data_IF_164645626061
#
_entry.id   IF_164645626061
#
_cell.length_a   1.000
_cell.length_b   1.000
_cell.length_c   1.000
_cell.angle_alpha   90.00
_cell.angle_beta   90.00
_cell.angle_gamma   90.00
#
_symmetry.space_group_name_H-M   'P 1'
#
loop_
_entity.id
_entity.type
_entity.pdbx_description
1 polymer ?
#
# COMPACT_ATOMS: atom_id res chain seq x y z
N UNK A 1 -5.93 26.53 -2.78
CA UNK A 1 -4.94 25.46 -3.01
C UNK A 1 -5.18 23.79 -3.35
N UNK A 2 -5.14 23.34 -4.56
CA UNK A 2 -5.82 21.97 -4.27
C UNK A 2 -4.31 20.91 -3.29
N UNK A 3 -5.29 20.32 -2.40
CA UNK A 3 -4.45 19.03 -1.35
C UNK A 3 -4.28 18.05 -2.11
N UNK A 4 -3.16 17.64 -2.01
CA UNK A 4 -2.87 16.19 -2.42
C UNK A 4 -2.25 15.38 -1.63
N UNK A 5 -2.67 14.24 -1.43
CA UNK A 5 -2.17 12.86 0.01
C UNK A 5 -1.13 12.51 -1.23
N UNK A 6 -0.15 11.87 -0.41
CA UNK A 6 1.32 11.18 -0.84
C UNK A 6 1.03 9.95 -0.11
N UNK A 7 0.87 8.83 -1.24
CA UNK A 7 0.66 7.43 -0.47
C UNK A 7 1.95 6.46 -1.28
N UNK A 8 2.24 5.97 0.18
CA UNK A 8 3.63 4.78 -0.66
C UNK A 8 3.23 3.26 0.20
N UNK A 9 3.92 2.73 -0.60
CA UNK A 9 3.52 1.28 0.35
C UNK A 9 4.79 1.00 1.26
N UNK A 10 4.85 0.30 2.48
CA UNK A 10 6.08 0.15 3.27
C UNK A 10 7.41 -0.28 3.03
N UNK A 11 7.16 -1.26 1.50
CA UNK A 11 8.30 -1.56 0.93
C UNK A 11 9.26 0.00 0.56
N UNK A 12 8.96 1.33 0.49
CA UNK A 12 9.91 2.01 0.73
C UNK A 12 10.73 2.41 1.06
N UNK A 13 10.15 1.96 2.87
CA UNK A 13 11.33 1.66 3.57
C UNK A 13 11.97 2.86 4.37
N UNK A 14 10.84 4.33 4.11
CA UNK A 14 11.14 5.76 4.28
C UNK A 14 11.48 5.80 5.85
N UNK A 15 12.36 7.08 6.20
CA UNK A 15 12.80 7.09 7.58
C UNK A 15 11.21 8.04 8.33
N UNK A 16 11.04 7.72 9.82
CA UNK A 16 10.07 8.18 10.07
C UNK A 16 9.94 9.59 9.89
N UNK A 17 11.28 10.41 9.86
CA UNK A 17 11.25 12.20 9.67
C UNK A 17 10.82 12.53 8.72
N UNK A 18 11.05 11.62 7.52
CA UNK A 18 10.22 12.23 6.46
C UNK A 18 9.35 11.92 5.78
N UNK A 19 8.35 10.80 6.61
CA UNK A 19 6.97 10.18 6.30
C UNK A 19 6.60 11.43 7.16
N UNK A 20 7.05 12.35 8.54
CA UNK A 20 6.29 12.99 9.41
C UNK A 20 6.32 14.18 8.47
N UNK A 21 7.69 14.67 8.18
CA UNK A 21 8.12 15.79 7.49
C UNK A 21 6.87 16.31 6.10
N UNK A 22 6.57 14.72 5.53
CA UNK A 22 5.88 15.27 3.92
C UNK A 22 4.20 14.72 4.55
N UNK A 23 4.16 14.77 5.80
CA UNK A 23 2.82 13.79 5.58
C UNK A 23 2.25 12.72 4.58
N UNK A 24 3.56 11.70 4.56
CA UNK A 24 3.40 10.36 3.85
C UNK A 24 2.47 9.54 4.14
N UNK A 25 1.25 9.08 3.81
CA UNK A 25 0.69 7.75 4.35
C UNK A 25 1.40 6.64 3.78
N UNK A 26 1.59 5.63 4.90
CA UNK A 26 1.90 4.37 4.22
C UNK A 26 0.78 3.12 4.67
N UNK A 27 0.99 3.04 3.38
CA UNK A 27 0.23 1.72 2.96
C UNK A 27 1.10 0.41 3.38
N UNK A 28 0.97 -0.26 5.00
CA UNK A 28 1.68 -1.57 4.78
C UNK A 28 1.24 -3.08 3.69
N UNK A 29 2.18 -3.54 3.54
CA UNK A 29 2.23 -4.37 2.33
C UNK A 29 1.70 -5.86 3.65
N UNK A 30 0.83 -6.76 2.71
CA UNK A 30 0.01 -7.90 2.88
C UNK A 30 1.19 -9.37 2.76
N UNK A 31 1.27 -9.91 3.79
CA UNK A 31 2.24 -10.93 4.06
C UNK A 31 1.11 -12.14 4.14
N UNK A 32 1.24 -13.35 3.93
CA UNK A 32 0.40 -14.44 4.08
C UNK A 32 2.03 -15.29 4.93
N UNK A 33 1.90 -15.92 5.83
CA UNK A 33 3.24 -17.04 6.58
C UNK A 33 2.33 -18.04 6.96
N UNK A 34 2.04 -19.52 6.43
CA UNK A 34 1.68 -20.36 7.34
C UNK A 34 0.32 -20.27 7.06
N UNK A 35 -0.05 -19.38 6.00
CA UNK A 35 -2.28 -19.38 5.80
C UNK A 35 -2.43 -18.12 6.82
N UNK A 36 -1.58 -17.78 7.61
CA UNK A 36 -2.26 -15.84 8.53
C UNK A 36 -1.53 -14.97 7.57
N UNK A 37 -2.65 -13.97 7.84
CA UNK A 37 -2.06 -12.45 7.13
C UNK A 37 -1.66 -11.51 7.98
N UNK A 38 -0.57 -11.04 7.50
CA UNK A 38 0.45 -10.22 8.83
C UNK A 38 0.56 -8.74 7.89
N UNK A 39 0.17 -7.64 8.30
CA UNK A 39 1.05 -6.44 7.67
C UNK A 39 2.24 -6.27 8.25
N UNK A 40 2.84 -5.40 7.24
CA UNK A 40 4.23 -5.02 7.53
C UNK A 40 4.38 -3.88 8.24
N UNK A 41 3.94 -3.97 9.59
CA UNK A 41 4.35 -3.09 11.00
C UNK A 41 4.85 -3.38 11.88
N UNK A 42 5.20 -2.82 12.76
CA UNK A 42 6.19 -3.13 14.05
C UNK A 42 4.90 -3.94 14.84
N UNK A 43 3.69 -3.22 14.60
CA UNK A 43 3.16 -4.37 15.51
C UNK A 43 2.69 -6.10 15.26
N UNK A 44 2.81 -6.21 14.25
CA UNK A 44 2.35 -6.99 13.43
C UNK A 44 3.38 -8.38 12.85
N UNK A 45 4.91 -7.76 12.70
CA UNK A 45 5.92 -8.01 12.87
C UNK A 45 6.90 -7.44 13.29
N UNK A 46 6.96 -7.46 14.63
CA UNK A 46 7.68 -7.13 15.84
C UNK A 46 9.79 -7.73 15.34
N UNK A 47 10.52 -6.94 15.36
CA UNK A 47 11.85 -7.95 15.02
C UNK A 47 11.83 -9.05 15.34
N UNK A 48 11.61 -9.79 16.59
CA UNK A 48 11.94 -11.17 17.46
C UNK A 48 11.29 -12.10 16.10
N UNK A 49 9.87 -11.49 15.65
CA UNK A 49 9.15 -11.88 14.81
C UNK A 49 10.00 -12.23 13.44
N UNK A 50 10.13 -11.22 12.48
CA UNK A 50 10.78 -10.99 11.50
C UNK A 50 12.12 -12.26 11.86
N UNK A 51 12.90 -12.67 12.72
CA UNK A 51 14.19 -13.36 12.45
C UNK A 51 13.35 -14.28 12.58
N UNK A 52 12.37 -15.08 13.24
CA UNK A 52 11.87 -16.19 13.25
C UNK A 52 11.05 -16.27 11.67
N UNK A 53 10.99 -15.55 11.01
CA UNK A 53 9.77 -15.66 9.78
C UNK A 53 11.45 -16.20 8.67
N UNK A 54 12.38 -15.03 8.48
CA UNK A 54 13.31 -15.15 7.70
C UNK A 54 14.22 -16.68 7.82
N UNK A 55 13.73 -17.36 8.50
CA UNK A 55 14.29 -18.85 8.60
C UNK A 55 13.10 -19.79 7.83
N UNK A 56 11.95 -19.63 7.55
CA UNK A 56 10.76 -20.03 6.75
C UNK A 56 11.05 -20.28 5.58
N UNK A 57 10.62 -21.40 4.91
CA UNK A 57 10.80 -21.28 3.32
C UNK A 57 10.17 -20.99 2.19
N UNK A 58 9.16 -20.58 2.46
CA UNK A 58 8.25 -19.69 1.75
C UNK A 58 6.99 -18.41 2.71
N UNK A 59 7.82 -17.40 2.27
CA UNK A 59 6.70 -16.01 2.47
C UNK A 59 5.92 -16.03 1.31
N UNK A 60 4.68 -15.35 1.37
CA UNK A 60 4.33 -15.23 0.22
C UNK A 60 3.83 -13.36 0.27
N UNK A 61 3.95 -12.52 -0.35
CA UNK A 61 3.41 -11.54 -0.57
C UNK A 61 2.48 -11.38 -1.75
N UNK A 62 1.17 -10.64 -1.35
CA UNK A 62 0.60 -10.78 -2.36
C UNK A 62 0.25 -9.29 -1.89
N UNK A 63 -1.05 -8.84 -3.27
CA UNK A 63 -1.66 -7.27 -2.53
C UNK A 63 -2.81 -7.92 -1.47
N UNK A 64 -2.94 -6.27 -1.49
CA UNK A 64 -4.35 -5.98 -0.49
C UNK A 64 -5.85 -6.10 -1.72
N UNK A 65 -6.64 -6.91 -0.72
CA UNK A 65 -7.54 -6.91 -2.08
C UNK A 65 -7.76 -5.27 -1.77
N UNK A 66 -8.71 -5.50 -3.43
CA UNK A 66 -9.48 -3.85 -3.81
C UNK A 66 -9.75 -2.89 -2.43
N UNK A 67 -11.04 -3.58 -1.58
CA UNK A 67 -11.80 -3.15 -0.79
C UNK A 67 -10.77 -2.06 0.46
N UNK A 68 -9.43 -3.09 0.67
CA UNK A 68 -8.33 -2.10 1.63
C UNK A 68 -7.86 -1.05 0.98
N UNK A 69 -7.53 -1.29 0.03
CA UNK A 69 -7.19 0.42 -0.96
C UNK A 69 -8.38 1.08 -0.76
N UNK A 70 -9.81 1.00 -1.11
CA UNK A 70 -10.83 1.75 -1.57
C UNK A 70 -10.87 2.28 0.35
N UNK A 71 -10.47 1.69 1.22
CA UNK A 71 -11.19 1.81 2.32
C UNK A 71 -9.68 3.37 2.95
N UNK A 72 -8.35 2.90 2.51
CA UNK A 72 -7.45 4.00 2.61
C UNK A 72 -7.36 5.47 1.71
N UNK A 73 -8.20 5.15 0.59
CA UNK A 73 -8.06 6.09 0.08
C UNK A 73 -9.84 7.25 0.04
N UNK A 74 -11.13 6.63 0.77
CA UNK A 74 -11.95 6.85 1.00
C UNK A 74 -11.73 7.79 2.57
N UNK A 75 -11.05 7.23 3.49
CA UNK A 75 -10.21 8.32 4.45
C UNK A 75 -9.13 9.32 4.40
N UNK A 76 -8.25 9.34 3.02
CA UNK A 76 -7.79 10.35 2.52
C UNK A 76 -8.54 11.62 1.80
N UNK A 77 -9.31 10.96 0.97
CA UNK A 77 -10.27 11.95 0.11
C UNK A 77 -10.97 12.70 1.09
N UNK A 78 -11.17 12.79 2.46
CA UNK A 78 -11.87 13.46 3.22
C UNK A 78 -10.94 14.60 3.85
N UNK A 79 -9.50 14.39 3.35
CA UNK A 79 -8.33 15.26 3.93
C UNK A 79 -7.69 16.48 2.64
N UNK A 80 -7.66 15.53 1.40
CA UNK A 80 -7.67 15.91 0.08
C UNK A 80 -7.93 16.17 -0.88
N UNK A 81 -8.16 16.95 -1.65
CA UNK A 81 -8.45 16.92 -3.08
C UNK A 81 -8.33 15.58 -4.15
N UNK A 82 -6.69 15.51 -4.05
CA UNK A 82 -6.20 14.35 -5.11
C UNK A 82 -4.86 13.87 -3.81
N UNK A 83 -5.24 12.24 -4.61
CA UNK A 83 -4.33 11.28 -4.00
C UNK A 83 -3.53 10.95 -5.49
N UNK A 84 -1.98 10.76 -5.14
CA UNK A 84 -0.52 10.29 -5.62
C UNK A 84 -0.40 9.48 -4.61
N UNK A 85 -0.38 7.56 -5.39
CA UNK A 85 0.11 6.92 -4.78
C UNK A 85 0.98 6.54 -5.58
N UNK A 86 2.30 6.06 -5.00
CA UNK A 86 3.53 5.79 -5.63
C UNK A 86 3.54 3.86 -5.25
N UNK A 87 3.98 2.86 -5.93
CA UNK A 87 3.94 1.70 -5.69
C UNK A 87 5.40 0.74 -6.25
N UNK A 88 5.78 0.18 -5.39
CA UNK A 88 7.12 -0.90 -5.82
C UNK A 88 6.82 -1.60 -6.94
N UNK A 89 6.11 -1.81 -7.06
CA UNK A 89 5.56 -3.55 -7.84
C UNK A 89 4.77 -2.90 -8.86
N UNK A 90 4.69 -2.79 -10.17
CA UNK A 90 3.76 -2.76 -11.17
C UNK A 90 2.85 -3.89 -11.72
N UNK A 91 3.46 -5.10 -11.64
CA UNK A 91 3.01 -6.12 -12.14
C UNK A 91 1.81 -6.73 -11.37
N UNK A 92 1.74 -7.11 -10.19
CA UNK A 92 0.51 -7.24 -9.80
C UNK A 92 -0.74 -6.17 -9.15
N UNK A 93 -0.36 -5.04 -9.35
CA UNK A 93 -1.93 -4.14 -9.41
C UNK A 93 -2.05 -4.40 -10.43
N UNK A 94 -1.43 -4.31 -11.16
CA UNK A 94 -2.19 -3.51 -12.62
C UNK A 94 -3.29 -4.51 -13.09
N UNK A 95 -3.24 -6.07 -12.76
CA UNK A 95 -4.49 -6.89 -13.51
C UNK A 95 -5.73 -6.40 -12.15
N UNK A 96 -6.03 -6.79 -11.09
CA UNK A 96 -6.38 -6.57 -9.91
C UNK A 96 -7.22 -5.14 -10.41
N UNK A 97 -6.61 -3.96 -10.70
CA UNK A 97 -7.39 -2.70 -10.45
C UNK A 97 -7.89 -2.18 -11.96
N UNK A 98 -7.35 -2.85 -12.99
CA UNK A 98 -7.63 -2.83 -14.82
C UNK A 98 -9.34 -3.83 -14.49
N UNK A 99 -9.16 -4.64 -13.63
CA UNK A 99 -10.70 -5.49 -14.10
C UNK A 99 -12.19 -4.77 -13.10
N UNK A 100 -11.42 -3.65 -12.21
CA UNK A 100 -12.47 -3.90 -11.72
C UNK A 100 -12.27 -1.82 -11.83
N UNK A 101 -11.63 -1.34 -12.18
CA UNK A 101 -11.63 0.71 -12.65
C UNK A 101 -12.88 1.33 -13.62
N UNK A 102 -13.86 -0.17 -14.06
CA UNK A 102 -14.78 0.72 -14.89
C UNK A 102 -15.87 0.67 -13.73
N UNK A 103 -15.49 1.71 -12.94
CA UNK A 103 -16.83 2.72 -12.54
C UNK A 103 -17.25 4.06 -13.24
N UNK A 104 -18.28 4.41 -13.68
CA UNK A 104 -19.72 5.16 -14.21
C UNK A 104 -19.05 6.75 -13.99
N UNK A 105 -18.19 7.19 -13.17
CA UNK A 105 -18.04 8.21 -12.66
C UNK A 105 -17.28 8.78 -12.99
N UNK A 106 -16.87 8.72 -13.96
CA UNK A 106 -15.73 9.94 -14.75
C UNK A 106 -13.96 10.77 -13.63
N UNK A 107 -13.70 9.47 -12.67
CA UNK A 107 -12.51 9.89 -11.84
C UNK A 107 -11.29 9.14 -12.65
N UNK A 108 -10.74 9.94 -13.43
CA UNK A 108 -9.18 9.40 -13.93
C UNK A 108 -8.58 9.58 -13.02
N UNK A 109 -7.97 8.41 -12.08
CA UNK A 109 -6.96 7.62 -11.32
C UNK A 109 -5.70 7.05 -12.69
N UNK A 110 -5.17 7.70 -12.45
CA UNK A 110 -3.78 7.91 -13.43
C UNK A 110 -2.95 6.74 -12.42
N UNK A 111 -2.66 5.94 -12.39
CA UNK A 111 -1.55 4.40 -12.21
C UNK A 111 -0.36 3.88 -13.02
N UNK A 112 0.61 4.87 -13.33
CA UNK A 112 1.42 4.15 -14.04
C UNK A 112 2.86 4.65 -13.92
N UNK A 113 3.65 3.97 -12.67
CA UNK A 113 4.98 4.04 -12.99
C UNK A 113 5.84 2.82 -13.21
N UNK A 114 6.46 2.29 -14.30
CA UNK A 114 6.85 1.28 -14.08
C UNK A 114 8.45 1.62 -13.66
N UNK A 115 8.81 1.09 -11.96
CA UNK A 115 10.18 0.99 -12.15
C UNK A 115 10.80 -0.97 -12.97
#
# INVERSE_FOLDING_TARGET
MNRVAVVTDSVASLPQEVIDKYNIHIIPVRLTIEGKVYRDTDEDLPTEVVHEFQKLPQIDTTPWPPEFYFREYEKLSQKADNIVHVVCFSQVYLNNFLSQGRSKDGTRSYASFKC
#
